data_IF_412744958473
#
_entry.id   IF_412744958473
#
_cell.length_a   1.000
_cell.length_b   1.000
_cell.length_c   1.000
_cell.angle_alpha   90.00
_cell.angle_beta   90.00
_cell.angle_gamma   90.00
#
_symmetry.space_group_name_H-M   'P 1'
#
loop_
_entity.id
_entity.type
_entity.pdbx_description
1 polymer ?
#
# COMPACT_ATOMS: atom_id res chain seq x y z
N UNK A 1 -0.98 27.24 -10.67
CA UNK A 1 -2.15 26.31 -9.92
C UNK A 1 -1.81 24.99 -10.19
N UNK A 2 -1.77 24.43 -8.95
CA UNK A 2 -1.33 22.92 -8.71
C UNK A 2 -2.03 22.09 -9.51
N UNK A 3 -0.75 21.01 -10.13
CA UNK A 3 -1.55 19.74 -10.22
C UNK A 3 -2.79 18.66 -9.52
N UNK A 4 -2.35 18.90 -8.14
CA UNK A 4 -3.02 18.23 -6.99
C UNK A 4 -3.63 18.92 -6.25
N UNK A 5 -4.40 19.20 -5.47
CA UNK A 5 -4.72 19.46 -3.66
C UNK A 5 -3.58 18.71 -2.89
N UNK A 6 -3.01 19.73 -2.05
CA UNK A 6 -2.04 19.12 -0.87
C UNK A 6 -2.54 19.60 0.89
N UNK A 7 -3.24 18.65 1.84
CA UNK A 7 -3.48 18.46 2.82
C UNK A 7 -2.65 18.25 3.84
N UNK A 8 -3.03 19.05 5.15
CA UNK A 8 -2.18 18.52 6.12
C UNK A 8 -3.07 17.32 7.02
N UNK A 9 -1.92 16.71 6.88
CA UNK A 9 -2.20 14.86 7.78
C UNK A 9 -2.36 15.13 9.09
N UNK A 10 -3.59 15.19 9.62
CA UNK A 10 -3.98 14.89 11.23
C UNK A 10 -3.60 13.69 11.68
N UNK A 11 -2.68 13.88 12.71
CA UNK A 11 -2.34 12.36 13.43
C UNK A 11 -4.07 11.87 14.00
N UNK A 12 -3.45 9.87 13.83
CA UNK A 12 -4.61 9.56 14.20
C UNK A 12 -4.99 9.79 15.61
N UNK A 13 -6.21 9.44 16.52
CA UNK A 13 -6.18 9.24 18.18
C UNK A 13 -6.08 7.42 17.73
N UNK A 14 -5.33 7.53 19.11
CA UNK A 14 -5.36 5.88 19.83
C UNK A 14 -6.59 4.81 20.10
N UNK A 15 -7.63 5.76 20.16
CA UNK A 15 -8.80 5.24 19.29
C UNK A 15 -9.37 4.55 18.44
N UNK A 16 -8.77 5.36 17.29
CA UNK A 16 -8.35 4.97 15.87
C UNK A 16 -8.45 3.68 15.68
N UNK A 17 -6.81 3.49 16.14
CA UNK A 17 -6.16 2.22 15.85
C UNK A 17 -7.41 0.73 16.99
N UNK A 18 -7.54 1.40 17.61
CA UNK A 18 -8.98 0.51 18.13
C UNK A 18 -10.05 -0.36 17.55
N UNK A 19 -9.97 0.24 16.59
CA UNK A 19 -10.99 -0.37 15.40
C UNK A 19 -10.85 -1.83 14.49
N UNK A 20 -9.12 -2.25 14.66
CA UNK A 20 -8.85 -3.12 14.32
C UNK A 20 -8.08 -3.79 15.20
N UNK A 21 -6.94 -2.88 16.06
CA UNK A 21 -6.40 -3.31 17.28
C UNK A 21 -6.42 -3.82 18.23
N UNK A 22 -6.10 -4.54 19.36
CA UNK A 22 -6.42 -4.79 20.46
C UNK A 22 -6.10 -3.52 21.40
N UNK A 23 -6.71 -3.42 22.47
CA UNK A 23 -6.68 -2.72 23.60
C UNK A 23 -5.18 -2.58 23.87
N UNK A 24 -4.96 -3.65 24.18
CA UNK A 24 -3.52 -4.49 25.02
C UNK A 24 -2.58 -4.06 23.86
N UNK A 25 -2.58 -4.10 22.78
CA UNK A 25 -1.40 -3.51 21.87
C UNK A 25 -1.70 -2.13 21.82
N UNK A 26 -2.34 -1.50 21.89
CA UNK A 26 -2.42 0.30 21.47
C UNK A 26 -1.96 0.46 23.24
N UNK A 27 -2.34 0.36 24.33
CA UNK A 27 -1.59 0.10 25.70
C UNK A 27 -0.04 -0.23 24.91
N UNK A 28 0.27 -0.99 24.67
CA UNK A 28 1.92 -1.25 24.40
C UNK A 28 2.61 -0.42 23.69
N UNK A 29 2.10 -0.15 22.53
CA UNK A 29 2.62 0.81 21.94
C UNK A 29 2.79 2.25 22.62
N UNK A 30 1.42 2.48 23.34
CA UNK A 30 1.95 3.73 24.01
C UNK A 30 2.92 3.52 25.18
N UNK A 31 3.33 2.92 25.51
CA UNK A 31 4.50 1.99 26.91
C UNK A 31 5.78 1.85 26.42
N UNK A 32 5.77 1.54 25.31
CA UNK A 32 6.59 0.70 24.43
C UNK A 32 8.04 0.62 25.34
N UNK A 33 8.61 1.92 25.68
CA UNK A 33 9.47 2.07 26.44
C UNK A 33 9.62 2.07 27.59
N UNK A 34 9.12 1.20 28.58
CA UNK A 34 8.37 0.79 29.55
C UNK A 34 8.45 -0.48 29.58
N UNK A 35 7.69 -1.29 28.91
CA UNK A 35 7.53 -2.49 28.65
C UNK A 35 8.59 -3.64 29.00
N UNK A 36 8.41 -4.27 29.57
CA UNK A 36 9.87 -5.70 29.95
C UNK A 36 10.13 -6.35 28.16
N UNK A 37 11.19 -6.90 28.40
CA UNK A 37 11.63 -7.97 27.04
C UNK A 37 10.21 -9.01 26.59
N UNK A 38 9.71 -9.74 27.76
CA UNK A 38 8.70 -10.91 27.62
C UNK A 38 7.60 -10.08 26.91
N UNK A 39 7.27 -8.94 27.74
CA UNK A 39 5.78 -8.19 26.97
C UNK A 39 6.16 -7.43 25.93
N UNK A 40 7.49 -6.82 25.31
CA UNK A 40 7.88 -6.72 24.17
C UNK A 40 7.60 -7.72 22.98
N UNK A 41 8.06 -8.67 23.05
CA UNK A 41 8.39 -10.33 22.38
C UNK A 41 6.71 -10.76 21.95
N UNK A 42 6.03 -10.54 22.79
CA UNK A 42 4.48 -11.05 23.07
C UNK A 42 3.86 -9.80 22.07
N UNK A 43 3.84 -8.58 21.75
CA UNK A 43 3.52 -7.82 20.78
C UNK A 43 4.47 -7.46 19.26
N UNK A 44 5.57 -8.56 19.41
CA UNK A 44 6.40 -8.13 18.33
C UNK A 44 7.23 -6.77 18.58
N UNK A 45 7.79 -6.24 19.37
CA UNK A 45 8.32 -5.44 20.09
C UNK A 45 9.55 -5.12 19.82
N UNK A 46 10.53 -5.81 18.95
CA UNK A 46 11.74 -6.98 18.89
C UNK A 46 11.77 -7.08 17.79
N UNK A 47 13.33 -7.01 17.42
CA UNK A 47 14.14 -7.20 16.37
C UNK A 47 13.46 -6.16 14.77
N UNK A 48 12.79 -6.94 14.19
CA UNK A 48 12.69 -5.98 13.33
C UNK A 48 11.71 -4.60 13.49
N UNK A 49 10.71 -4.74 14.31
CA UNK A 49 10.05 -3.80 15.31
C UNK A 49 10.71 -3.25 16.33
N UNK A 50 11.95 -2.70 16.13
CA UNK A 50 12.42 -2.07 17.43
C UNK A 50 11.67 -1.45 18.26
N UNK A 51 11.92 -0.54 19.59
CA UNK A 51 11.19 0.03 20.30
C UNK A 51 12.29 1.42 19.97
N UNK A 52 11.90 2.41 19.70
CA UNK A 52 12.46 3.93 19.92
C UNK A 52 11.71 4.99 20.39
N UNK A 53 12.15 6.02 20.44
CA UNK A 53 11.08 7.59 20.85
C UNK A 53 10.49 8.22 20.07
N UNK A 54 9.76 8.16 20.15
CA UNK A 54 8.09 8.93 19.49
C UNK A 54 7.81 8.05 18.83
N UNK A 55 8.20 6.42 18.65
CA UNK A 55 7.25 5.54 17.98
C UNK A 55 5.44 5.81 18.07
N UNK A 56 5.27 5.79 18.76
CA UNK A 56 3.52 6.12 18.99
C UNK A 56 2.90 7.30 18.26
N UNK A 57 3.64 8.46 18.26
CA UNK A 57 3.75 9.56 17.44
C UNK A 57 3.70 9.18 15.60
N UNK A 58 5.05 8.67 15.33
CA UNK A 58 5.18 8.24 14.30
C UNK A 58 3.78 7.60 13.47
N UNK A 59 3.14 6.49 14.26
CA UNK A 59 2.19 5.22 13.94
C UNK A 59 0.92 6.20 13.93
N UNK A 60 0.69 6.97 14.74
CA UNK A 60 -0.57 7.85 14.95
C UNK A 60 -0.47 8.44 13.50
N UNK A 61 0.84 9.47 13.23
CA UNK A 61 1.08 10.14 11.77
C UNK A 61 0.78 9.01 10.59
N UNK A 62 1.57 8.41 10.52
CA UNK A 62 1.34 7.56 9.06
C UNK A 62 -0.03 6.82 8.92
N UNK A 63 -1.05 6.19 10.63
CA UNK A 63 -2.16 6.06 10.66
C UNK A 63 -3.07 6.95 10.00
N UNK A 64 -3.05 8.80 10.82
CA UNK A 64 -3.30 9.42 10.27
C UNK A 64 -3.73 10.19 9.01
N UNK A 65 -2.48 9.98 8.27
CA UNK A 65 -2.59 10.24 6.60
C UNK A 65 -3.70 8.98 5.50
N UNK A 66 -3.67 7.82 6.03
CA UNK A 66 -4.22 7.08 5.56
C UNK A 66 -5.99 7.39 5.85
N UNK A 67 -6.49 7.85 6.93
CA UNK A 67 -7.90 8.03 7.58
C UNK A 67 -8.00 9.20 7.01
N UNK A 68 -6.96 10.41 6.95
CA UNK A 68 -7.71 11.17 6.01
C UNK A 68 -7.58 11.50 4.79
N UNK A 69 -6.99 10.67 3.65
CA UNK A 69 -7.06 10.18 2.40
C UNK A 69 -8.35 9.34 2.73
N UNK A 70 -8.64 8.44 3.01
CA UNK A 70 -10.31 7.68 2.91
C UNK A 70 -11.25 8.51 3.21
N UNK A 71 -10.80 9.66 4.17
CA UNK A 71 -12.26 10.36 4.55
C UNK A 71 -12.39 11.25 3.34
N UNK A 72 -11.67 12.15 2.72
CA UNK A 72 -11.69 12.54 1.63
C UNK A 72 -12.16 12.17 -0.07
N UNK A 73 -11.71 10.47 0.28
CA UNK A 73 -12.23 9.75 -0.77
C UNK A 73 -14.07 9.61 -0.55
N UNK A 74 -14.52 9.56 0.72
CA UNK A 74 -15.89 8.95 1.03
C UNK A 74 -16.66 10.09 1.35
N UNK A 75 -16.20 10.99 1.13
CA UNK A 75 -16.66 12.35 0.65
C UNK A 75 -17.48 13.08 -0.68
N UNK A 76 -16.34 11.81 -1.19
CA UNK A 76 -16.69 12.16 -2.78
C UNK A 76 -15.97 13.56 -3.15
N UNK A 77 -15.13 14.24 -3.04
CA UNK A 77 -14.26 15.26 -3.18
C UNK A 77 -12.94 15.00 -4.26
N UNK A 78 -12.77 13.95 -4.05
CA UNK A 78 -11.36 13.62 -4.79
C UNK A 78 -11.74 12.57 -5.36
N UNK A 79 -11.32 11.89 -6.80
CA UNK A 79 -11.30 10.64 -7.34
C UNK A 79 -9.61 9.52 -6.96
N UNK A 80 -8.91 10.05 -6.62
CA UNK A 80 -7.90 9.80 -6.20
C UNK A 80 -7.12 10.98 -4.84
N UNK A 81 -6.83 10.12 -4.12
CA UNK A 81 -6.02 10.26 -2.72
C UNK A 81 -4.63 9.13 -2.62
N UNK A 82 -3.58 9.78 -2.00
CA UNK A 82 -2.40 9.79 -2.17
C UNK A 82 -2.05 10.11 -0.81
N UNK A 83 -1.35 8.76 -0.20
CA UNK A 83 -0.41 9.17 1.42
C UNK A 83 0.71 8.18 0.87
N UNK A 84 1.77 8.46 1.04
CA UNK A 84 3.32 7.75 0.96
C UNK A 84 4.11 6.89 1.79
N UNK A 85 3.26 7.91 3.13
CA UNK A 85 3.54 7.46 4.76
C UNK A 85 2.57 6.15 4.89
N UNK A 86 1.68 5.70 4.34
CA UNK A 86 1.28 4.61 4.47
C UNK A 86 1.56 2.87 3.84
N UNK A 87 0.77 1.97 3.91
CA UNK A 87 1.14 0.61 3.50
C UNK A 87 1.46 -0.02 4.23
N UNK A 88 1.11 0.02 5.81
CA UNK A 88 1.89 -0.89 6.80
C UNK A 88 1.73 -2.02 7.08
N UNK A 89 1.41 -3.09 5.67
CA UNK A 89 0.50 -3.97 5.48
C UNK A 89 0.90 -5.30 6.72
N UNK A 90 1.89 -5.50 7.16
CA UNK A 90 2.59 -6.61 7.83
C UNK A 90 1.73 -6.35 9.53
N UNK A 91 1.40 -5.13 9.81
CA UNK A 91 0.95 -4.87 10.94
C UNK A 91 -0.20 -6.08 11.41
N UNK A 92 -0.54 -6.72 12.33
CA UNK A 92 -1.80 -7.91 12.72
C UNK A 92 -2.52 -6.68 13.67
N UNK A 93 -3.52 -7.48 14.30
CA UNK A 93 -4.42 -7.24 15.04
C UNK A 93 -3.93 -7.02 16.56
N UNK A 94 -3.06 -7.42 16.83
CA UNK A 94 -2.52 -7.44 18.19
C UNK A 94 -0.44 -7.39 18.38
N UNK A 95 -0.31 -7.68 17.12
CA UNK A 95 1.43 -7.78 16.87
C UNK A 95 1.87 -6.99 15.73
N UNK A 96 3.21 -6.00 15.96
CA UNK A 96 3.88 -5.72 15.37
C UNK A 96 4.77 -6.82 14.32
N UNK A 97 5.06 -6.34 13.11
CA UNK A 97 5.99 -7.52 12.27
C UNK A 97 6.49 -6.52 10.99
N UNK A 98 7.48 -6.82 10.29
CA UNK A 98 8.08 -6.35 9.00
C UNK A 98 8.21 -5.41 9.04
N UNK A 99 8.72 -4.46 9.64
CA UNK A 99 8.29 -2.77 10.29
C UNK A 99 7.00 -2.29 10.62
N UNK A 100 6.38 -3.02 10.27
CA UNK A 100 4.64 -2.38 10.71
C UNK A 100 4.43 -2.49 12.24
N UNK A 101 4.55 -1.23 12.86
CA UNK A 101 3.73 -1.53 13.95
C UNK A 101 2.22 -1.19 14.07
N UNK A 102 1.27 -0.73 13.13
CA UNK A 102 0.00 -0.60 12.92
C UNK A 102 -0.65 -0.72 11.52
N UNK A 103 -1.23 -1.58 11.58
CA UNK A 103 -2.22 -1.52 9.95
C UNK A 103 -3.12 -0.64 9.28
N UNK A 104 -2.47 0.80 9.24
CA UNK A 104 -3.18 1.68 8.36
C UNK A 104 -3.95 1.52 7.57
N UNK A 105 -3.49 0.55 6.22
CA UNK A 105 -4.55 -0.14 5.19
C UNK A 105 -5.99 -0.56 5.52
N UNK A 106 -5.36 -1.56 6.85
CA UNK A 106 -6.97 -2.19 7.16
C UNK A 106 -7.76 -0.95 7.92
N UNK A 107 -7.23 0.17 8.66
CA UNK A 107 -7.76 1.19 9.00
C UNK A 107 -8.62 2.07 8.24
N UNK A 108 -8.21 2.10 7.09
CA UNK A 108 -8.51 2.83 6.43
C UNK A 108 -9.64 2.02 5.22
N UNK A 109 -9.69 1.04 5.13
CA UNK A 109 -10.58 -0.25 4.27
C UNK A 109 -11.87 -0.08 4.90
N UNK A 110 -11.30 -0.16 6.86
CA UNK A 110 -12.76 -0.08 7.00
C UNK A 110 -13.04 1.05 7.21
N UNK A 111 -13.14 2.07 7.51
CA UNK A 111 -13.61 3.34 7.73
C UNK A 111 -14.19 3.61 6.04
N UNK A 112 -13.59 3.24 4.78
CA UNK A 112 -13.64 3.30 3.51
C UNK A 112 -15.07 2.66 2.99
N UNK A 113 -15.34 1.58 3.91
CA UNK A 113 -16.32 0.06 4.00
C UNK A 113 -18.14 0.61 4.93
N UNK A 114 -17.80 2.09 5.23
CA UNK A 114 -19.26 2.84 5.68
C UNK A 114 -19.57 3.36 4.64
N UNK A 115 -18.83 3.77 3.18
CA UNK A 115 -19.16 4.24 2.28
C UNK A 115 -19.53 3.86 0.65
N UNK A 116 -18.47 2.87 1.00
CA UNK A 116 -17.91 1.28 -0.57
C UNK A 116 -18.43 0.19 -0.23
N UNK A 117 -19.12 -0.37 -1.09
CA UNK A 117 -19.71 -1.88 -0.85
C UNK A 117 -18.76 -2.93 -1.20
N UNK A 118 -17.96 -2.56 -2.04
CA UNK A 118 -16.59 -3.65 -2.23
C UNK A 118 -15.29 -2.74 -2.12
N UNK A 119 -14.87 -3.58 -1.93
CA UNK A 119 -13.04 -2.82 -2.07
C UNK A 119 -12.17 -3.66 -2.51
N UNK A 120 -11.43 -3.47 -3.37
CA UNK A 120 -10.21 -4.22 -3.92
C UNK A 120 -9.04 -3.84 -3.63
N UNK A 121 -8.52 -4.27 -2.70
CA UNK A 121 -6.98 -4.14 -2.02
C UNK A 121 -6.13 -4.79 -2.90
N UNK A 122 -5.31 -4.17 -3.90
CA UNK A 122 -4.22 -4.71 -4.62
C UNK A 122 -2.48 -4.31 -4.22
N UNK A 123 -1.84 -5.03 -3.75
CA UNK A 123 -0.65 -5.15 -3.08
C UNK A 123 0.21 -5.27 -4.11
N UNK A 124 1.32 -4.80 -4.49
CA UNK A 124 2.67 -4.48 -5.35
C UNK A 124 4.10 -4.60 -4.72
N UNK A 125 4.08 -4.96 -3.23
CA UNK A 125 5.32 -4.85 -2.47
C UNK A 125 5.88 -6.40 -2.50
N UNK A 126 7.52 -6.70 -2.59
CA UNK A 126 7.39 -8.03 -2.86
C UNK A 126 6.97 -8.90 -1.84
N UNK A 127 6.90 -8.20 -0.50
CA UNK A 127 6.41 -9.12 0.59
C UNK A 127 4.50 -9.41 0.26
N UNK A 128 4.47 -9.94 1.23
CA UNK A 128 2.84 -10.92 1.01
C UNK A 128 2.35 -9.56 2.00
N UNK A 129 1.24 -8.70 1.53
CA UNK A 129 0.11 -8.35 2.18
C UNK A 129 -0.25 -8.90 3.50
N UNK A 130 -0.09 -9.95 4.53
CA UNK A 130 -0.70 -11.01 4.89
C UNK A 130 -1.16 -10.04 6.41
N UNK A 131 -0.74 -8.90 6.66
CA UNK A 131 -1.60 -8.44 7.34
C UNK A 131 -3.20 -7.95 7.12
N UNK A 132 -3.40 -7.39 5.80
CA UNK A 132 -4.44 -6.93 5.52
C UNK A 132 -4.84 -8.55 4.64
N UNK A 133 -4.14 -9.35 3.96
CA UNK A 133 -5.01 -10.68 3.89
C UNK A 133 -5.74 -11.29 4.94
N UNK A 134 -5.23 -11.41 6.45
CA UNK A 134 -5.52 -11.99 7.74
C UNK A 134 -6.79 -11.24 8.05
N UNK A 135 -7.12 -9.81 8.48
CA UNK A 135 -8.27 -9.11 8.64
C UNK A 135 -9.10 -9.10 7.57
N UNK A 136 -8.95 -9.19 6.33
CA UNK A 136 -9.85 -9.30 5.71
C UNK A 136 -10.61 -11.06 4.81
N UNK A 137 -10.24 -12.30 4.88
CA UNK A 137 -9.87 -13.20 4.88
C UNK A 137 -11.06 -13.88 5.25
N UNK A 138 -12.13 -13.56 5.55
CA UNK A 138 -13.44 -13.87 5.88
C UNK A 138 -14.42 -12.97 5.17
N UNK A 139 -14.29 -11.71 4.75
CA UNK A 139 -14.91 -10.79 4.70
C UNK A 139 -15.15 -10.97 2.97
N UNK A 140 -16.78 -11.34 2.61
CA UNK A 140 -17.09 -10.94 1.09
C UNK A 140 -17.22 -9.49 0.32
N UNK A 141 -16.60 -8.51 1.01
CA UNK A 141 -17.10 -7.42 0.57
C UNK A 141 -15.55 -6.38 1.01
N UNK A 142 -13.95 -6.55 1.06
CA UNK A 142 -13.06 -6.76 0.38
C UNK A 142 -12.02 -7.93 0.12
N UNK A 143 -11.83 -7.47 -1.04
CA UNK A 143 -10.80 -8.70 -2.10
C UNK A 143 -9.38 -7.95 -1.89
N UNK A 144 -8.79 -8.90 -1.53
CA UNK A 144 -7.00 -9.37 -1.04
C UNK A 144 -6.66 -9.62 -2.26
N UNK A 145 -5.47 -8.44 -3.43
CA UNK A 145 -5.00 -9.32 -4.24
C UNK A 145 -3.43 -8.75 -3.71
N UNK A 146 -2.47 -10.16 -3.81
CA UNK A 146 -0.93 -9.78 -3.31
C UNK A 146 0.08 -10.09 -4.83
N UNK A 147 0.83 -9.92 -5.25
CA UNK A 147 1.62 -9.75 -6.44
C UNK A 147 3.43 -9.62 -5.35
N UNK A 148 3.95 -11.01 -4.88
CA UNK A 148 4.80 -11.33 -4.27
C UNK A 148 5.84 -12.04 -4.10
N UNK A 149 6.96 -11.41 -3.77
CA UNK A 149 8.33 -12.67 -3.80
C UNK A 149 7.76 -14.01 -2.87
N UNK A 150 7.55 -15.01 -3.31
CA UNK A 150 7.55 -16.52 -2.33
C UNK A 150 8.63 -17.39 -2.89
N UNK A 151 9.29 -17.88 -1.84
CA UNK A 151 10.93 -18.90 -1.50
C UNK A 151 10.73 -19.23 -0.45
N UNK A 152 11.47 -20.27 -0.04
CA UNK A 152 11.15 -20.59 1.25
C UNK A 152 12.60 -19.66 2.33
N UNK A 153 11.89 -18.98 3.47
CA UNK A 153 12.80 -18.63 4.09
C UNK A 153 12.81 -16.98 3.56
N UNK A 154 11.91 -16.72 2.85
CA UNK A 154 11.36 -15.31 2.09
C UNK A 154 10.34 -14.88 3.23
N UNK A 155 10.48 -13.81 4.00
CA UNK A 155 9.41 -13.13 4.65
C UNK A 155 8.17 -12.56 3.87
N UNK A 156 6.87 -13.06 4.45
CA UNK A 156 6.11 -13.08 5.79
C UNK A 156 6.01 -15.19 5.77
N UNK A 157 6.65 -15.50 4.49
CA UNK A 157 6.68 -17.34 4.51
C UNK A 157 5.19 -17.28 4.52
N UNK A 158 3.93 -16.94 4.29
CA UNK A 158 2.71 -17.02 3.48
C UNK A 158 2.40 -16.40 2.07
N UNK A 159 1.20 -16.89 1.69
CA UNK A 159 0.90 -16.05 0.50
C UNK A 159 0.98 -17.32 -0.66
N UNK A 160 1.29 -18.65 0.03
CA UNK A 160 1.08 -19.56 -1.11
C UNK A 160 -0.33 -20.15 -1.88
N UNK A 161 -0.07 -20.25 -3.20
CA UNK A 161 -0.67 -20.29 -3.97
C UNK A 161 -1.97 -21.56 -3.82
N UNK A 162 -1.63 -22.22 -2.73
CA UNK A 162 -2.77 -22.89 -2.40
C UNK A 162 -3.75 -22.26 -0.78
N UNK A 163 -3.48 -21.23 -0.52
CA UNK A 163 -3.95 -20.74 0.74
C UNK A 163 -4.89 -19.93 0.11
N UNK A 164 -5.09 -19.51 -0.87
CA UNK A 164 -6.41 -19.12 -1.40
C UNK A 164 -7.55 -19.65 -1.50
N UNK A 165 -7.47 -21.20 -1.07
CA UNK A 165 -8.16 -22.15 -1.84
C UNK A 165 -8.45 -22.67 -0.18
N UNK A 166 -7.97 -21.95 0.88
CA UNK A 166 -8.08 -22.79 1.96
C UNK A 166 -9.08 -22.27 3.30
N UNK A 167 -9.98 -23.39 3.35
CA UNK A 167 -11.02 -23.42 4.88
C UNK A 167 -11.78 -22.83 4.73
N UNK A 168 -13.04 -22.75 4.92
CA UNK A 168 -14.57 -22.15 5.18
C UNK A 168 -14.98 -21.34 4.01
N UNK A 169 -14.39 -21.01 3.07
CA UNK A 169 -15.01 -20.12 1.95
C UNK A 169 -14.02 -18.81 1.59
N UNK A 170 -12.83 -18.54 1.99
CA UNK A 170 -12.44 -17.56 1.05
C UNK A 170 -12.58 -17.32 -0.06
N UNK A 171 -12.91 -16.76 0.00
CA UNK A 171 -13.78 -16.17 -1.58
C UNK A 171 -13.11 -15.08 -2.54
N UNK A 172 -12.50 -14.09 -1.21
CA UNK A 172 -11.98 -12.95 -1.73
C UNK A 172 -10.21 -12.73 -1.60
N UNK A 173 -9.73 -13.68 -1.45
CA UNK A 173 -8.28 -13.91 -1.61
C UNK A 173 -7.81 -14.05 -2.84
N UNK A 174 -6.44 -13.47 -3.38
CA UNK A 174 -5.90 -14.02 -4.57
C UNK A 174 -4.80 -13.78 -4.68
N UNK A 175 -4.16 -14.55 -4.22
CA UNK A 175 -2.02 -14.81 -4.19
C UNK A 175 -1.56 -15.23 -4.91
N UNK A 176 -0.69 -13.78 -5.84
CA UNK A 176 0.00 -14.23 -6.99
C UNK A 176 1.19 -14.37 -6.57
N UNK A 177 2.02 -15.67 -5.83
CA UNK A 177 3.51 -16.16 -5.47
C UNK A 177 4.19 -16.30 -6.85
N UNK A 178 5.06 -15.50 -6.89
CA UNK A 178 6.43 -15.11 -8.27
C UNK A 178 7.51 -15.49 -7.54
N UNK A 179 8.41 -15.97 -8.47
CA UNK A 179 10.00 -15.88 -8.35
C UNK A 179 10.75 -14.67 -8.37
N UNK A 180 12.16 -15.68 -7.68
CA UNK A 180 13.36 -14.29 -7.89
C UNK A 180 12.95 -13.90 -9.52
N UNK A 181 13.80 -12.29 -9.65
CA UNK A 181 14.42 -12.15 -10.57
C UNK A 181 12.93 -11.56 -12.04
N UNK A 182 11.47 -11.57 -11.36
CA UNK A 182 10.54 -11.28 -11.83
C UNK A 182 10.53 -9.95 -12.62
N UNK A 183 10.39 -9.21 -13.69
CA UNK A 183 10.83 -8.00 -14.69
C UNK A 183 9.38 -7.71 -15.14
N UNK A 184 9.35 -6.71 -15.54
CA UNK A 184 8.20 -5.54 -15.97
C UNK A 184 7.53 -6.78 -16.87
N UNK A 185 7.67 -7.34 -18.10
CA UNK A 185 6.97 -7.94 -18.97
C UNK A 185 6.05 -9.14 -18.56
N UNK A 186 6.85 -9.74 -17.78
CA UNK A 186 5.89 -10.84 -16.65
C UNK A 186 4.80 -10.23 -15.61
N UNK A 187 5.35 -9.48 -14.77
CA UNK A 187 4.79 -8.78 -13.94
C UNK A 187 3.45 -8.10 -14.15
N UNK A 188 3.44 -7.39 -15.15
CA UNK A 188 2.70 -6.69 -15.96
C UNK A 188 1.50 -7.34 -16.82
N UNK A 189 2.05 -8.78 -17.12
CA UNK A 189 1.36 -9.42 -18.06
C UNK A 189 0.47 -10.51 -16.83
N UNK A 190 0.94 -10.44 -15.90
CA UNK A 190 0.09 -11.17 -14.54
C UNK A 190 -0.85 -10.19 -14.26
N UNK A 191 -0.08 -8.93 -13.64
CA UNK A 191 -1.10 -7.75 -13.13
C UNK A 191 -2.21 -7.82 -13.73
N UNK A 192 -2.51 -7.96 -15.53
CA UNK A 192 -3.03 -7.15 -16.13
C UNK A 192 -4.01 -8.40 -16.46
N UNK A 193 -3.60 -9.74 -16.81
CA UNK A 193 -4.61 -10.53 -16.49
C UNK A 193 -5.56 -11.28 -14.54
N UNK A 194 -4.64 -10.80 -13.81
CA UNK A 194 -5.44 -10.99 -12.50
C UNK A 194 -6.76 -9.63 -12.33
N UNK A 195 -6.32 -8.42 -12.45
CA UNK A 195 -6.53 -7.25 -12.39
C UNK A 195 -8.39 -7.31 -13.16
N UNK A 196 -8.08 -7.50 -14.27
CA UNK A 196 -9.03 -7.20 -15.21
C UNK A 196 -10.21 -8.41 -15.25
N UNK A 197 -10.08 -9.88 -14.32
CA UNK A 197 -10.64 -10.93 -13.94
C UNK A 197 -11.53 -10.40 -12.69
N UNK A 198 -10.80 -9.98 -11.80
CA UNK A 198 -11.28 -9.15 -10.30
C UNK A 198 -11.66 -8.46 -10.74
N UNK A 199 -12.06 -7.15 -11.17
CA UNK A 199 -12.59 -5.99 -11.33
C UNK A 199 -13.81 -6.68 -12.29
N UNK A 200 -13.97 -7.17 -13.41
CA UNK A 200 -15.06 -8.19 -13.68
C UNK A 200 -15.90 -8.75 -12.91
N UNK A 201 -15.54 -10.07 -11.68
CA UNK A 201 -15.86 -10.83 -11.05
C UNK A 201 -16.57 -10.26 -9.67
N UNK A 202 -15.60 -9.42 -9.24
CA UNK A 202 -16.13 -8.53 -7.69
C UNK A 202 -16.96 -7.41 -8.10
N UNK A 203 -16.08 -6.64 -8.97
CA UNK A 203 -17.09 -5.35 -9.49
C UNK A 203 -16.80 -3.87 -8.13
N UNK A 204 -15.44 -4.11 -7.96
CA UNK A 204 -15.40 -3.10 -7.00
C UNK A 204 -15.65 -1.71 -7.11
N UNK A 205 -16.35 -0.85 -6.25
CA UNK A 205 -16.48 0.48 -6.08
C UNK A 205 -15.75 1.14 -5.57
N UNK A 206 -14.23 0.84 -5.69
CA UNK A 206 -13.26 1.55 -4.48
C UNK A 206 -11.93 0.85 -4.54
N UNK A 207 -10.56 1.19 -5.32
CA UNK A 207 -9.52 0.64 -4.71
C UNK A 207 -8.81 1.09 -3.68
N UNK A 208 -8.34 0.64 -2.77
CA UNK A 208 -6.89 0.43 -2.33
C UNK A 208 -5.63 -0.05 -2.68
N UNK A 209 -4.85 0.57 -3.39
CA UNK A 209 -3.42 -0.11 -3.80
C UNK A 209 -2.22 0.40 -3.60
N UNK A 210 -1.43 -0.65 -2.45
CA UNK A 210 -0.10 -0.27 -1.79
C UNK A 210 0.38 -0.78 -2.54
N UNK A 211 1.67 0.71 -2.70
CA UNK A 211 2.75 0.32 -3.70
C UNK A 211 4.02 0.61 -3.08
N UNK A 212 4.37 -0.86 -2.46
CA UNK A 212 5.43 -0.84 -1.85
C UNK A 212 6.27 -1.08 -3.31
N UNK A 213 8.10 0.17 -2.56
CA UNK A 213 8.57 0.28 -3.66
C UNK A 213 10.12 -1.08 -4.12
N UNK A 214 9.94 -1.93 -3.02
CA UNK A 214 11.01 -2.95 -2.96
C UNK A 214 10.95 -3.59 -3.53
N UNK A 215 9.76 -3.98 -4.39
CA UNK A 215 9.59 -4.69 -5.98
C UNK A 215 10.57 -4.29 -6.81
N UNK A 216 11.00 -3.13 -6.62
CA UNK A 216 12.19 -2.74 -7.56
C UNK A 216 13.48 -3.09 -7.99
N UNK A 217 14.38 -2.60 -9.07
CA UNK A 217 15.55 -3.34 -9.12
C UNK A 217 16.42 -2.49 -8.25
N UNK A 218 17.22 -2.99 -7.81
CA UNK A 218 18.24 -2.04 -7.15
C UNK A 218 18.03 -1.86 -5.79
N UNK A 219 16.76 -2.90 -5.14
CA UNK A 219 16.17 -2.91 -3.19
C UNK A 219 16.77 -4.11 -2.96
N UNK A 220 17.35 -3.76 -1.47
CA UNK A 220 18.57 -4.39 -0.82
C UNK A 220 17.77 -5.61 -0.27
N UNK A 221 16.44 -5.55 -0.10
CA UNK A 221 15.51 -6.40 0.35
C UNK A 221 14.84 -7.51 -0.35
N UNK A 222 14.65 -6.60 -1.83
CA UNK A 222 13.88 -7.16 -2.73
C UNK A 222 14.59 -8.02 -3.89
N UNK A 223 14.03 -9.21 -3.84
CA UNK A 223 14.41 -10.00 -5.04
C UNK A 223 14.09 -9.75 -6.68
N UNK A 224 13.34 -9.09 -6.81
CA UNK A 224 12.63 -8.84 -8.36
C UNK A 224 13.58 -7.87 -8.87
N UNK A 225 13.11 -7.73 -10.27
CA UNK A 225 13.67 -6.53 -11.25
C UNK A 225 12.85 -5.53 -11.76
N UNK A 226 11.96 -5.25 -11.09
CA UNK A 226 11.06 -4.15 -11.61
C UNK A 226 11.72 -2.69 -11.81
N UNK A 227 11.15 -2.23 -13.19
CA UNK A 227 11.64 -0.79 -13.27
C UNK A 227 10.38 0.10 -12.47
N UNK A 228 10.37 1.41 -13.18
CA UNK A 228 9.72 2.61 -12.55
C UNK A 228 8.48 2.45 -13.60
N UNK A 229 8.88 1.92 -14.90
CA UNK A 229 7.58 1.72 -16.29
C UNK A 229 6.66 0.74 -15.50
N UNK A 230 7.15 -0.13 -15.47
CA UNK A 230 6.39 -1.38 -13.99
C UNK A 230 5.22 -1.24 -13.56
N UNK A 231 5.91 -0.41 -12.79
CA UNK A 231 5.15 0.01 -11.51
C UNK A 231 3.85 0.97 -12.15
N UNK A 232 4.27 2.12 -13.09
CA UNK A 232 3.67 2.87 -13.67
C UNK A 232 2.44 2.09 -14.37
N UNK A 233 3.01 0.94 -15.56
CA UNK A 233 1.98 0.33 -16.31
C UNK A 233 0.82 -0.59 -15.27
N UNK A 234 1.14 -0.95 -13.95
CA UNK A 234 0.26 -1.55 -13.06
C UNK A 234 -0.79 -0.23 -12.26
N UNK A 235 -0.39 1.10 -12.47
CA UNK A 235 -1.15 1.52 -11.65
C UNK A 235 -2.42 2.42 -12.86
N UNK A 236 -1.88 2.94 -14.43
CA UNK A 236 -2.51 2.74 -15.42
C UNK A 236 -3.65 1.68 -15.59
N UNK A 237 -3.24 0.79 -15.32
CA UNK A 237 -4.35 -0.45 -15.44
C UNK A 237 -5.51 -0.26 -14.52
N UNK A 238 -4.80 0.03 -13.22
CA UNK A 238 -5.66 0.33 -12.35
C UNK A 238 -7.04 1.40 -12.50
N UNK A 239 -5.97 2.54 -12.92
CA UNK A 239 -6.80 3.81 -13.68
C UNK A 239 -7.96 3.70 -14.37
N UNK A 240 -7.28 2.89 -15.76
CA UNK A 240 -8.58 2.31 -16.29
C UNK A 240 -10.17 1.62 -15.51
N UNK A 241 -9.76 1.67 -14.91
CA UNK A 241 -10.96 1.10 -13.92
C UNK A 241 -12.21 2.12 -13.55
N UNK A 242 -11.36 3.40 -13.84
CA UNK A 242 -12.38 4.52 -13.22
C UNK A 242 -13.29 4.55 -12.07
N UNK A 243 -13.05 4.05 -10.72
CA UNK A 243 -13.40 3.87 -9.91
C UNK A 243 -12.56 4.68 -8.88
N UNK A 244 -12.75 5.62 -7.81
CA UNK A 244 -12.35 5.77 -6.39
C UNK A 244 -10.63 5.01 -6.22
N UNK A 245 -9.72 6.00 -6.14
CA UNK A 245 -8.54 5.47 -5.81
C UNK A 245 -7.76 5.60 -4.33
N UNK A 246 -7.29 4.69 -3.44
CA UNK A 246 -6.54 5.13 -2.24
C UNK A 246 -5.49 4.77 -3.01
N UNK A 247 -3.92 5.64 -3.30
CA UNK A 247 -2.73 5.16 -3.43
C UNK A 247 -1.98 4.97 -2.02
N UNK A 248 -1.32 3.82 -1.22
CA UNK A 248 -0.25 4.28 -0.04
C UNK A 248 1.17 3.59 -0.80
N UNK A 249 2.13 4.25 0.14
CA UNK A 249 3.67 3.64 0.31
C UNK A 249 3.78 2.27 0.44
N UNK A 250 4.45 1.89 1.35
CA UNK A 250 4.81 0.72 1.78
C UNK A 250 5.86 0.07 2.11
N UNK A 251 7.20 -1.43 1.72
CA UNK A 251 8.08 -1.05 1.92
C UNK A 251 8.76 -0.54 0.76
N UNK A 252 10.10 -0.31 0.92
CA UNK A 252 11.45 0.23 0.03
C UNK A 252 12.69 0.56 1.05
N UNK A 253 13.48 0.09 0.24
CA UNK A 253 15.00 -0.12 1.17
C UNK A 253 16.01 0.75 0.70
N UNK A 254 16.12 1.25 -0.64
CA UNK A 254 16.70 2.27 -1.54
C UNK A 254 15.76 3.39 -1.60
N UNK A 255 16.08 4.29 -1.06
CA UNK A 255 15.34 5.79 -0.75
C UNK A 255 15.41 6.22 -1.65
N UNK A 256 16.13 6.49 -2.44
CA UNK A 256 16.54 7.41 -3.64
C UNK A 256 15.62 6.40 -4.30
N UNK A 257 15.31 5.35 -4.73
CA UNK A 257 14.53 4.39 -6.11
C UNK A 257 13.15 4.84 -5.36
N UNK A 258 12.91 4.57 -4.31
CA UNK A 258 11.80 4.85 -3.62
C UNK A 258 11.25 6.65 -3.98
N UNK A 259 11.98 7.89 -3.56
CA UNK A 259 11.75 8.78 -3.76
C UNK A 259 11.84 9.02 -5.53
N UNK A 260 12.15 8.33 -6.28
CA UNK A 260 12.41 8.68 -8.05
C UNK A 260 10.51 7.95 -8.06
N UNK A 261 10.47 6.82 -7.93
CA UNK A 261 8.87 5.81 -8.07
C UNK A 261 8.36 6.47 -7.72
N UNK A 262 7.72 6.93 -6.52
CA UNK A 262 6.29 7.83 -5.68
C UNK A 262 6.33 9.08 -6.45
N UNK A 263 7.76 9.61 -7.00
CA UNK A 263 7.66 10.71 -7.70
C UNK A 263 6.68 10.49 -8.84
N UNK A 264 7.21 9.37 -10.05
CA UNK A 264 6.39 9.37 -11.04
C UNK A 264 5.31 9.01 -10.51
N UNK A 265 4.91 7.79 -9.84
CA UNK A 265 3.40 7.56 -9.83
C UNK A 265 2.74 8.90 -9.16
N UNK A 266 2.71 9.59 -8.54
CA UNK A 266 2.47 10.59 -8.19
C UNK A 266 2.10 11.36 -9.38
N UNK A 267 2.75 12.12 -10.29
CA UNK A 267 2.84 12.26 -11.45
C UNK A 267 1.76 11.80 -12.31
N UNK A 268 1.59 10.62 -12.40
CA UNK A 268 0.97 9.73 -12.93
C UNK A 268 -0.67 9.61 -12.65
N UNK A 269 -0.63 9.54 -10.98
CA UNK A 269 -2.18 9.87 -10.62
C UNK A 269 -2.53 10.88 -10.81
N UNK A 270 -1.86 12.02 -11.14
CA UNK A 270 -1.99 13.04 -11.48
C UNK A 270 -2.72 13.37 -12.97
N UNK A 271 -2.78 13.00 -13.99
CA UNK A 271 -2.40 12.55 -14.99
C UNK A 271 -1.78 13.20 -16.26
N UNK A 272 -0.52 13.75 -15.17
CA UNK A 272 0.76 14.28 -15.85
C UNK A 272 2.00 13.38 -15.96
N UNK A 273 2.54 13.34 -17.09
CA UNK A 273 3.99 12.78 -17.24
C UNK A 273 4.88 13.23 -16.97
N UNK A 274 6.15 12.70 -15.81
CA UNK A 274 7.26 12.76 -14.95
C UNK A 274 7.97 14.02 -15.76
N UNK A 275 8.68 14.35 -15.06
CA UNK A 275 10.34 15.02 -15.96
C UNK A 275 11.21 13.80 -16.00
N UNK A 276 11.72 13.56 -16.69
CA UNK A 276 12.78 12.59 -16.75
C UNK A 276 14.09 13.03 -16.67
N UNK A 277 14.31 14.07 -15.99
CA UNK A 277 15.74 14.54 -14.70
C UNK A 277 15.07 15.26 -13.66
N UNK A 278 15.96 15.00 -12.47
CA UNK A 278 15.65 15.53 -11.21
C UNK A 278 15.67 16.98 -11.50
N UNK A 279 14.75 17.68 -10.76
CA UNK A 279 15.07 19.21 -10.98
C UNK A 279 16.00 19.61 -10.26
N UNK A 280 17.11 20.29 -10.61
CA UNK A 280 18.56 21.09 -9.81
C UNK A 280 18.47 21.63 -8.86
N UNK A 281 16.71 21.78 -8.09
CA UNK A 281 16.50 22.32 -6.81
C UNK A 281 15.79 21.42 -5.97
N UNK A 282 16.11 20.26 -6.41
CA UNK A 282 15.95 19.32 -5.57
C UNK A 282 16.61 19.22 -4.42
N UNK A 283 16.56 19.64 -2.62
CA UNK A 283 17.01 19.82 -1.76
C UNK A 283 18.94 18.64 -1.65
N UNK A 284 18.22 17.47 -1.96
CA UNK A 284 19.12 15.80 -1.84
C UNK A 284 19.80 15.61 -3.40
N UNK A 285 19.66 16.94 -4.60
CA UNK A 285 20.00 16.58 -5.82
C UNK A 285 21.77 15.84 -5.90
N UNK A 286 22.48 15.86 -5.21
CA UNK A 286 23.91 15.11 -5.23
C UNK A 286 23.63 13.53 -5.13
N UNK A 287 22.10 13.61 -4.17
CA UNK A 287 22.28 11.45 -3.86
C UNK A 287 21.65 10.65 -5.00
N UNK A 288 20.96 11.49 -6.20
CA UNK A 288 20.76 11.04 -7.70
C UNK A 288 22.06 10.78 -8.47
N UNK A 289 23.19 11.16 -8.20
CA UNK A 289 24.30 10.90 -9.24
C UNK A 289 24.27 9.35 -9.51
N UNK A 290 24.83 9.30 -10.87
CA UNK A 290 25.40 9.62 -11.76
C UNK A 290 24.39 10.27 -12.54
N UNK A 291 23.52 9.57 -12.89
CA UNK A 291 22.48 10.18 -13.94
C UNK A 291 21.90 11.51 -13.86
N UNK A 292 21.31 11.89 -12.61
CA UNK A 292 20.32 12.35 -12.43
C UNK A 292 19.38 12.40 -13.41
N UNK A 293 18.83 11.23 -13.17
CA UNK A 293 17.51 10.65 -14.39
C UNK A 293 16.54 10.49 -13.11
N UNK A 294 15.11 10.73 -13.12
CA UNK A 294 13.84 10.20 -12.44
C UNK A 294 13.34 8.78 -13.05
N UNK A 295 14.22 8.09 -13.73
CA UNK A 295 13.67 6.93 -14.34
C UNK A 295 14.38 5.72 -13.04
N UNK A 296 14.04 4.89 -12.74
CA UNK A 296 14.44 3.26 -12.30
C UNK A 296 14.62 2.63 -13.41
N UNK A 297 16.17 2.08 -13.85
CA UNK A 297 15.89 0.99 -14.33
C UNK A 297 15.92 -0.54 -14.59
N UNK A 298 15.28 -1.17 -15.00
CA UNK A 298 15.66 -2.79 -15.07
C UNK A 298 17.05 -3.29 -14.85
N UNK A 299 17.45 -4.22 -14.29
CA UNK A 299 19.00 -4.69 -14.19
C UNK A 299 19.15 -6.15 -14.83
N UNK A 300 19.96 -6.67 -14.98
CA UNK A 300 20.55 -7.79 -15.11
C UNK A 300 19.70 -9.05 -14.26
N UNK A 301 19.48 -9.38 -13.86
CA UNK A 301 18.63 -10.26 -12.97
C UNK A 301 17.92 -11.15 -13.62
N UNK A 302 18.36 -12.72 -13.75
CA UNK A 302 17.85 -13.54 -14.61
C UNK A 302 15.82 -13.97 -13.94
N UNK A 303 15.13 -13.77 -14.74
CA UNK A 303 13.90 -13.81 -14.50
C UNK A 303 14.19 -15.04 -14.24
N UNK A 304 13.54 -15.90 -13.47
CA UNK A 304 13.10 -17.64 -12.72
C UNK A 304 11.70 -17.73 -13.15
N UNK A 305 10.67 -16.73 -13.77
CA UNK A 305 9.24 -17.34 -14.05
C UNK A 305 8.97 -17.78 -15.27
N UNK A 306 9.61 -18.90 -15.52
CA UNK A 306 9.16 -19.12 -17.11
C UNK A 306 7.53 -19.33 -17.08
N UNK A 307 7.40 -19.55 -18.64
CA UNK A 307 6.17 -19.49 -18.85
C UNK A 307 5.27 -20.42 -18.43
N UNK A 308 6.20 -21.82 -18.78
CA UNK A 308 5.09 -23.09 -18.29
C UNK A 308 4.34 -22.93 -16.72
N UNK A 309 5.30 -22.41 -15.40
CA UNK A 309 4.79 -21.55 -14.20
C UNK A 309 4.36 -20.33 -14.11
N UNK A 310 4.07 -19.42 -14.99
CA UNK A 310 3.42 -18.33 -15.27
C UNK A 310 1.66 -18.64 -15.87
N UNK A 311 2.13 -19.56 -17.10
CA UNK A 311 0.69 -20.24 -17.45
C UNK A 311 0.00 -20.97 -16.07
N UNK A 312 0.75 -22.23 -15.09
CA UNK A 312 0.06 -22.93 -13.95
C UNK A 312 -0.21 -22.07 -13.15
N UNK A 313 0.39 -20.58 -13.00
CA UNK A 313 -0.43 -19.57 -11.58
C UNK A 313 -1.42 -18.68 -12.84
N UNK A 314 -1.56 -18.63 -14.02
CA UNK A 314 -3.05 -18.06 -14.35
C UNK A 314 -4.55 -18.75 -14.48
N UNK A 315 -4.30 -20.74 -14.26
CA UNK A 315 -5.41 -21.74 -14.56
C UNK A 315 -5.35 -22.24 -13.10
N UNK A 316 -4.27 -21.60 -11.94
CA UNK A 316 -5.03 -21.33 -10.40
C UNK A 316 -5.91 -20.56 -10.41
N UNK A 317 -5.25 -19.32 -10.15
CA UNK A 317 -5.45 -18.19 -10.17
C UNK A 317 -7.27 -17.92 -10.56
N UNK A 318 -7.20 -18.09 -12.35
CA UNK A 318 -8.66 -18.15 -12.59
C UNK A 318 -9.71 -19.10 -12.35
N UNK A 319 -8.84 -20.18 -11.83
CA UNK A 319 -10.22 -21.06 -10.51
C UNK A 319 -10.38 -20.67 -9.35
N UNK A 320 -9.65 -19.91 -8.92
CA UNK A 320 -10.02 -19.12 -7.63
C UNK A 320 -11.16 -17.89 -7.69
N UNK A 321 -10.44 -17.29 -8.54
CA UNK A 321 -11.74 -15.77 -9.25
C UNK A 321 -12.93 -16.30 -9.51
N UNK A 322 -13.35 -17.38 -10.05
CA UNK A 322 -14.47 -17.68 -10.64
C UNK A 322 -15.74 -17.96 -9.20
N UNK A 323 -14.88 -18.61 -8.38
CA UNK A 323 -15.44 -18.26 -6.80
C UNK A 323 -15.86 -17.42 -5.98
N UNK A 324 -14.99 -16.12 -6.37
CA UNK A 324 -15.30 -14.65 -5.81
C UNK A 324 -17.15 -14.62 -6.78
N UNK A 325 -17.63 -13.73 -5.46
CA UNK A 325 -18.60 -12.62 -6.08
C UNK A 325 -19.91 -13.90 -6.38
N UNK A 326 -19.68 -15.08 -6.13
CA UNK A 326 -20.97 -16.72 -6.50
C UNK A 326 -22.30 -16.12 -5.74
N UNK A 327 -21.90 -15.66 -4.37
CA UNK A 327 -23.28 -15.73 -3.73
C UNK A 327 -24.35 -14.25 -3.53
N UNK A 328 -24.10 -13.48 -4.20
CA UNK A 328 -25.01 -12.22 -4.32
C UNK A 328 -26.29 -12.93 -5.40
N UNK A 329 -25.87 -14.22 -5.96
CA UNK A 329 -27.43 -14.37 -6.54
C UNK A 329 -27.87 -15.70 -6.29
N UNK A 330 -27.47 -16.11 -4.82
CA UNK A 330 -28.35 -17.16 -4.15
C UNK A 330 -29.05 -16.82 -2.99
N UNK A 331 -29.88 -16.09 -2.73
CA UNK A 331 -30.94 -15.65 -1.56
C UNK A 331 -31.36 -16.62 -1.93
N UNK A 332 -31.85 -17.64 -0.16
CA UNK A 332 -32.98 -18.75 -0.58
C UNK A 332 -34.06 -18.07 -0.49
N UNK A 333 -34.78 -19.16 -1.95
CA UNK A 333 -36.20 -18.22 -2.04
C UNK A 333 -37.08 -18.82 -0.83
N UNK A 334 -37.39 -17.57 -0.26
CA UNK A 334 -38.29 -17.82 0.63
C UNK A 334 -39.80 -18.19 -0.13
N UNK A 335 -40.71 -19.07 -0.41
CA UNK A 335 -41.83 -19.05 -1.14
C UNK A 335 -42.80 -18.80 -0.32
N UNK A 336 -43.07 -17.10 -1.10
CA UNK A 336 -44.33 -16.99 -0.53
C UNK A 336 -44.89 -16.18 -1.28
N UNK A 337 -45.92 -16.62 -2.21
CA UNK A 337 -47.41 -16.07 -2.42
C UNK A 337 -47.22 -14.62 -3.22
N UNK A 338 -48.25 -14.80 -4.25
CA UNK A 338 -48.09 -13.53 -5.11
C UNK A 338 -49.52 -12.50 -4.89
N UNK A 339 -49.33 -11.08 -4.96
CA UNK A 339 -50.36 -10.09 -5.26
C UNK A 339 -49.56 -8.57 -5.26
N UNK A 340 -49.93 -7.86 -5.97
CA UNK A 340 -50.50 -7.90 -7.46
C UNK A 340 -50.68 -6.28 -7.96
N UNK A 341 -50.02 -5.85 -8.66
CA UNK A 341 -50.49 -5.26 -10.38
C UNK A 341 -50.05 -3.46 -9.18
N UNK A 342 -49.86 -2.40 -9.72
CA UNK A 342 -49.44 -1.73 -11.23
C UNK A 342 -48.73 -0.59 -11.19
N UNK A 343 -47.61 -0.93 -12.38
CA UNK A 343 -47.06 0.42 -12.76
C UNK A 343 -47.36 2.05 -12.10
N UNK A 344 -45.74 2.93 -12.42
CA UNK A 344 -45.70 4.37 -13.51
C UNK A 344 -44.32 4.70 -13.83
N UNK A 345 -44.70 5.72 -14.36
CA UNK A 345 -43.23 5.83 -15.35
C UNK A 345 -42.17 6.88 -14.55
N UNK A 346 -40.65 6.35 -15.24
CA UNK A 346 -39.51 7.64 -15.57
C UNK A 346 -39.82 9.21 -15.50
N UNK A 347 -38.72 9.96 -14.66
CA UNK A 347 -37.72 10.50 -15.54
C UNK A 347 -36.00 10.54 -15.17
N UNK A 348 -35.48 10.75 -16.08
CA UNK A 348 -34.10 10.76 -15.71
C UNK A 348 -33.54 12.25 -15.62
N UNK A 349 -32.25 12.50 -14.83
CA UNK A 349 -31.53 13.81 -15.51
C UNK A 349 -30.12 13.64 -14.92
N UNK A 350 -29.42 13.63 -15.61
CA UNK A 350 -27.69 13.29 -15.63
C UNK A 350 -27.26 14.66 -15.38
N UNK A 351 -26.25 14.94 -14.61
CA UNK A 351 -24.77 16.03 -14.70
C UNK A 351 -24.07 14.94 -14.66
N UNK A 352 -22.93 15.84 -15.91
CA UNK A 352 -21.17 15.48 -15.99
C UNK A 352 -20.49 16.42 -15.49
N UNK A 353 -20.06 15.95 -14.21
CA UNK A 353 -19.17 16.62 -13.36
C UNK A 353 -17.62 16.75 -13.74
N UNK A 354 -17.41 16.91 -14.87
CA UNK A 354 -15.46 16.80 -15.08
C UNK A 354 -14.75 17.16 -14.28
N UNK A 355 -14.33 16.21 -13.23
CA UNK A 355 -13.37 16.54 -12.31
C UNK A 355 -12.25 15.32 -11.83
N UNK A 356 -11.63 15.42 -12.56
CA UNK A 356 -9.67 15.20 -12.08
C UNK A 356 -9.58 15.32 -11.14
N UNK A 357 -9.70 15.20 -9.99
CA UNK A 357 -9.11 16.23 -8.83
C UNK A 357 -8.12 15.14 -8.24
N UNK A 358 -6.76 15.31 -7.56
CA UNK A 358 -6.16 14.26 -7.27
C UNK A 358 -4.94 14.79 -6.30
N UNK A 359 -4.95 14.10 -5.23
CA UNK A 359 -4.87 14.86 -3.95
C UNK A 359 -3.17 13.81 -3.28
N UNK A 360 -2.28 14.68 -2.34
CA UNK A 360 -1.18 14.09 -1.97
C UNK A 360 -1.38 14.73 -0.86
N UNK A 361 -1.23 13.78 0.41
CA UNK A 361 -0.92 14.20 2.05
C UNK A 361 0.35 14.36 2.34
N UNK A 362 1.10 15.12 3.05
CA UNK A 362 2.26 15.09 3.40
C UNK A 362 2.39 15.60 4.90
N UNK A 363 3.54 14.65 5.33
CA UNK A 363 3.80 15.34 6.99
C UNK A 363 4.45 16.28 7.30
N UNK A 364 3.77 17.24 8.20
CA UNK A 364 4.77 18.56 8.71
C UNK A 364 6.09 18.83 8.86
N UNK A 365 6.62 18.94 8.10
CA UNK A 365 8.43 19.15 8.89
C UNK A 365 8.63 20.10 9.33
N UNK A 366 8.53 20.26 10.59
CA UNK A 366 9.45 20.66 11.76
C UNK A 366 11.08 20.22 11.79
N UNK A 367 11.85 21.64 11.30
CA UNK A 367 13.10 21.67 11.29
C UNK A 367 13.45 22.98 11.68
N UNK A 368 13.67 23.30 13.35
CA UNK A 368 14.01 24.04 13.84
C UNK A 368 15.58 23.98 13.76
N UNK A 369 15.59 25.72 13.17
CA UNK A 369 16.85 25.76 12.53
C UNK A 369 18.58 26.30 14.03
N UNK A 370 19.00 25.22 14.41
CA UNK A 370 20.11 25.85 15.24
C UNK A 370 21.42 26.76 14.85
N UNK A 371 21.03 27.61 15.24
CA UNK A 371 22.11 28.63 15.07
C UNK A 371 23.32 28.63 15.33
N UNK A 372 24.51 27.61 15.15
CA UNK A 372 25.87 27.35 14.91
C UNK A 372 26.83 28.77 15.61
N UNK A 373 27.57 28.57 16.88
CA UNK A 373 27.84 29.46 17.21
C UNK A 373 29.18 29.76 16.57
N UNK A 374 29.86 30.98 16.02
CA UNK A 374 31.45 31.06 15.10
C UNK A 374 32.52 30.90 16.12
N UNK A 375 33.84 30.64 14.95
CA UNK A 375 34.29 30.45 15.43
C UNK A 375 35.16 31.32 16.62
N UNK A 376 36.59 31.27 17.04
CA UNK A 376 37.58 31.57 17.13
C UNK A 376 38.85 31.25 17.24
N UNK A 377 40.03 31.70 16.69
CA UNK A 377 41.16 31.37 16.56
C UNK A 377 41.83 32.17 16.90
N UNK A 378 42.84 31.51 17.99
CA UNK A 378 43.99 32.40 18.29
C UNK A 378 45.35 31.82 19.11
N UNK A 379 46.61 31.93 19.13
CA UNK A 379 47.57 30.92 18.86
C UNK A 379 48.34 30.28 20.35
N UNK A 380 49.70 29.82 20.00
CA UNK A 380 50.62 30.32 20.97
C UNK A 380 50.97 29.12 22.23
N UNK A 381 51.79 28.90 22.78
CA UNK A 381 52.79 27.88 22.43
C UNK A 381 53.61 27.56 23.61
N UNK A 382 54.50 26.63 23.42
CA UNK A 382 55.65 25.74 24.75
C UNK A 382 54.81 26.13 26.14
N UNK A 383 54.91 24.92 26.72
CA UNK A 383 56.66 24.25 27.09
C UNK A 383 56.61 22.96 27.93
N UNK A 384 57.74 22.37 28.02
CA UNK A 384 57.90 21.36 28.82
C UNK A 384 58.35 20.11 29.72
N UNK A 385 58.49 19.59 29.47
CA UNK A 385 58.98 17.99 30.32
C UNK A 385 58.18 17.21 31.65
N UNK A 386 58.34 16.32 31.57
CA UNK A 386 59.50 14.90 31.75
C UNK A 386 59.64 13.93 31.04
#
# INVERSE_FOLDING_TARGET
>A
MGLMDVEEVVAARPEQLQTFHSRSFVAALRNSSKLKEEERLRFGLTDDCSVFDDLLDLVLLETGGSLKAADLLAQGEYQVAIWWGGGRHHAKGSVAAGYCYANDAVLAIFQLLETFERIMYIDIDVHHGDGVEEAFSSSDKVLTISFHHFAPLFFPGSGALMEQSGHQGKRCVINVPLKEGCDDETFTRMFEFVISRASERFRPSMVVMQCGADSLHGDPLGEFNLSSSGYVRCLELVQQLKIPMLVLGGGGYNAVNVAKLWTILTFKCGGHEAPAEIPGTCPDYEDYAPDFLLEVRPGYRKNCNDEAYVDMLKKVIESSLRLCGEEGARSPQVQSIAEGKEDTESTQEQEEGDINKVFVTEAAGGREEDEGPQESSSQEEQSQTS
#
